data_IF_250125948757
#
_entry.id   IF_250125948757
#
_cell.length_a   1.000
_cell.length_b   1.000
_cell.length_c   1.000
_cell.angle_alpha   90.00
_cell.angle_beta   90.00
_cell.angle_gamma   90.00
#
_symmetry.space_group_name_H-M   'P 1'
#
loop_
_entity.id
_entity.type
_entity.pdbx_description
1 polymer ?
#
# COMPACT_ATOMS: atom_id res chain seq x y z
N UNK A 1 -26.55 2.79 -29.75
CA UNK A 1 -25.81 1.32 -29.30
C UNK A 1 -25.47 1.80 -28.18
N UNK A 2 -25.99 1.08 -27.07
CA UNK A 2 -26.01 1.71 -25.49
C UNK A 2 -24.18 1.27 -24.84
N UNK A 3 -23.62 2.43 -24.54
CA UNK A 3 -22.67 2.32 -24.17
C UNK A 3 -23.13 1.53 -22.22
N UNK A 4 -23.21 0.02 -22.27
CA UNK A 4 -22.80 -0.19 -20.97
C UNK A 4 -21.40 -0.34 -20.18
N UNK A 5 -21.30 1.00 -19.68
CA UNK A 5 -21.10 0.96 -18.61
C UNK A 5 -20.70 0.34 -17.32
N UNK A 6 -20.06 -0.60 -17.76
CA UNK A 6 -19.96 -2.07 -16.34
C UNK A 6 -18.87 -1.51 -15.52
N UNK A 7 -19.98 -0.82 -14.70
CA UNK A 7 -19.24 -0.41 -12.80
C UNK A 7 -18.69 -1.68 -12.46
N UNK A 8 -17.36 -1.84 -12.38
CA UNK A 8 -16.88 -3.24 -12.32
C UNK A 8 -16.56 -2.07 -10.67
N UNK A 9 -17.56 -2.98 -9.88
CA UNK A 9 -16.91 -2.86 -8.53
C UNK A 9 -16.00 -2.73 -8.02
N UNK A 10 -15.77 -1.80 -6.57
CA UNK A 10 -14.36 -1.37 -6.66
C UNK A 10 -14.06 -2.51 -5.70
N UNK A 11 -13.05 -3.13 -5.80
CA UNK A 11 -12.04 -4.39 -5.40
C UNK A 11 -12.47 -5.13 -3.65
N UNK A 12 -12.53 -3.24 -2.81
CA UNK A 12 -12.34 -3.21 -1.65
C UNK A 12 -14.36 -3.53 -1.26
N UNK A 13 -15.05 -3.30 -2.15
CA UNK A 13 -16.44 -3.04 -1.82
C UNK A 13 -16.95 -4.74 -1.27
N UNK A 14 -17.59 -4.68 0.22
CA UNK A 14 -17.59 -5.68 0.55
C UNK A 14 -18.99 -6.83 -0.10
N UNK A 15 -18.84 -6.98 -1.03
CA UNK A 15 -19.93 -7.95 -2.41
C UNK A 15 -20.66 -9.14 -1.35
N UNK A 16 -19.41 -9.64 -1.44
CA UNK A 16 -19.55 -11.95 -1.00
C UNK A 16 -20.08 -11.68 0.38
N UNK A 17 -21.28 -12.70 0.26
CA UNK A 17 -21.26 -13.19 1.57
C UNK A 17 -20.14 -14.55 2.00
N UNK A 18 -20.11 -15.48 3.11
CA UNK A 18 -19.15 -16.20 3.63
C UNK A 18 -19.37 -17.41 2.78
N UNK A 19 -20.52 -17.97 2.32
CA UNK A 19 -20.65 -19.25 0.98
C UNK A 19 -19.47 -19.00 -0.29
N UNK A 20 -20.19 -17.78 -0.74
CA UNK A 20 -19.38 -17.14 -2.12
C UNK A 20 -17.91 -16.87 -1.62
N UNK A 21 -17.49 -15.85 -0.26
CA UNK A 21 -16.16 -16.15 -0.64
C UNK A 21 -15.48 -17.46 -0.03
N UNK A 22 -15.87 -18.42 0.55
CA UNK A 22 -16.07 -19.87 0.65
C UNK A 22 -15.04 -20.31 -0.91
N UNK A 23 -16.20 -20.44 -1.40
CA UNK A 23 -16.19 -20.79 -3.08
C UNK A 23 -15.02 -20.47 -3.69
N UNK A 24 -14.99 -18.94 -3.50
CA UNK A 24 -13.89 -18.25 -4.50
C UNK A 24 -12.60 -18.56 -3.99
N UNK A 25 -12.70 -18.66 -2.54
CA UNK A 25 -11.69 -18.90 -1.65
C UNK A 25 -10.80 -20.26 -2.08
N UNK A 26 -11.95 -21.55 -2.06
CA UNK A 26 -10.93 -22.55 -2.03
C UNK A 26 -10.97 -23.07 -0.51
N UNK A 27 -11.58 -22.38 0.17
CA UNK A 27 -11.33 -22.83 1.75
C UNK A 27 -13.29 -22.69 2.56
N UNK A 28 -12.87 -23.66 3.21
CA UNK A 28 -14.26 -23.83 4.18
C UNK A 28 -14.73 -22.77 5.14
N UNK A 29 -15.82 -22.60 5.08
CA UNK A 29 -16.51 -21.54 5.76
C UNK A 29 -16.47 -21.24 7.31
N UNK A 30 -15.84 -22.49 7.71
CA UNK A 30 -15.45 -22.41 9.17
C UNK A 30 -14.02 -22.07 9.30
N UNK A 31 -13.01 -22.02 8.25
CA UNK A 31 -11.63 -21.86 8.35
C UNK A 31 -11.62 -20.06 8.49
N UNK A 32 -12.68 -19.19 7.09
CA UNK A 32 -12.74 -18.28 7.32
C UNK A 32 -13.41 -17.98 8.43
N UNK A 33 -14.34 -18.19 8.90
CA UNK A 33 -14.80 -17.61 10.39
C UNK A 33 -13.30 -17.73 11.43
N UNK A 34 -12.32 -18.95 11.30
CA UNK A 34 -11.26 -18.93 12.17
C UNK A 34 -10.67 -17.76 11.97
N UNK A 35 -9.92 -17.34 10.36
CA UNK A 35 -9.24 -16.61 10.65
C UNK A 35 -9.69 -15.19 10.64
N UNK A 36 -11.21 -14.95 10.41
CA UNK A 36 -11.72 -13.50 10.80
C UNK A 36 -11.13 -13.44 12.49
N UNK A 37 -11.18 -14.38 13.20
CA UNK A 37 -11.03 -14.25 14.75
C UNK A 37 -10.43 -14.22 15.08
N UNK A 38 -9.09 -14.98 14.11
CA UNK A 38 -7.34 -14.31 14.91
C UNK A 38 -7.05 -13.53 14.25
N UNK A 39 -8.09 -12.36 13.44
CA UNK A 39 -7.35 -11.11 12.82
C UNK A 39 -6.60 -11.38 11.90
N UNK A 40 -6.64 -12.59 10.51
CA UNK A 40 -6.02 -12.48 9.74
C UNK A 40 -6.12 -12.14 8.61
N UNK A 41 -7.66 -12.08 8.30
CA UNK A 41 -8.59 -11.11 7.31
C UNK A 41 -9.81 -10.17 8.02
N UNK A 42 -10.01 -9.02 7.38
CA UNK A 42 -11.11 -8.44 8.12
C UNK A 42 -12.55 -8.27 7.56
N UNK A 43 -13.17 -8.89 7.47
CA UNK A 43 -14.48 -9.20 6.84
C UNK A 43 -15.64 -7.45 7.22
N UNK A 44 -16.40 -7.05 6.36
CA UNK A 44 -17.12 -6.01 6.97
C UNK A 44 -18.16 -6.67 7.75
N UNK A 45 -18.69 -6.33 8.83
CA UNK A 45 -20.20 -6.64 9.18
C UNK A 45 -21.08 -6.22 9.14
N UNK A 46 -22.01 -6.27 8.14
CA UNK A 46 -23.25 -6.53 7.87
C UNK A 46 -24.63 -6.33 9.14
N UNK A 47 -24.77 -5.24 9.01
CA UNK A 47 -26.30 -5.43 10.02
C UNK A 47 -27.24 -6.23 10.15
N UNK A 48 -27.36 -7.50 10.99
CA UNK A 48 -27.89 -8.78 11.16
C UNK A 48 -27.68 -9.80 9.79
N UNK A 49 -26.76 -9.26 8.59
CA UNK A 49 -26.58 -10.44 7.76
C UNK A 49 -25.63 -10.86 7.37
N UNK A 50 -24.43 -10.77 8.46
CA UNK A 50 -22.92 -11.51 8.29
C UNK A 50 -22.11 -10.39 8.18
N UNK A 51 -20.90 -11.81 8.18
CA UNK A 51 -19.36 -11.21 7.19
C UNK A 51 -19.91 -10.99 5.92
N UNK A 52 -18.82 -9.89 5.35
CA UNK A 52 -19.11 -9.79 3.82
C UNK A 52 -17.90 -8.95 3.93
N UNK A 53 -17.30 -10.32 2.41
CA UNK A 53 -15.59 -10.06 1.84
C UNK A 53 -15.77 -9.73 0.88
N UNK A 54 -14.91 -8.57 0.66
CA UNK A 54 -14.21 -7.82 -0.59
C UNK A 54 -13.51 -8.90 -1.56
N UNK A 55 -13.19 -8.25 -2.97
CA UNK A 55 -12.48 -9.39 -3.71
C UNK A 55 -11.07 -9.21 -3.02
N UNK A 56 -10.33 -8.23 -2.47
CA UNK A 56 -9.47 -7.64 -1.79
C UNK A 56 -8.94 -9.15 -0.54
N UNK A 57 -10.25 -9.22 0.12
CA UNK A 57 -10.26 -10.34 1.39
C UNK A 57 -10.12 -11.73 1.13
N UNK A 58 -10.40 -11.67 -0.40
CA UNK A 58 -10.48 -13.26 -1.14
C UNK A 58 -9.20 -13.47 -1.43
N UNK A 59 -8.50 -12.51 -1.99
CA UNK A 59 -6.82 -12.60 -2.49
C UNK A 59 -6.21 -12.70 -1.14
N UNK A 60 -6.51 -12.23 -0.36
CA UNK A 60 -5.79 -12.40 1.10
C UNK A 60 -6.07 -13.56 1.98
N UNK A 61 -7.16 -14.24 1.50
CA UNK A 61 -7.72 -15.68 2.11
C UNK A 61 -6.91 -16.65 1.26
N UNK A 62 -6.34 -16.79 0.19
CA UNK A 62 -5.41 -17.06 -0.71
C UNK A 62 -4.19 -17.13 -0.84
N UNK A 63 -3.78 -15.68 -0.18
CA UNK A 63 -2.27 -15.77 0.72
C UNK A 63 -2.25 -15.91 1.53
N UNK A 64 -3.12 -16.60 2.77
CA UNK A 64 -3.03 -16.96 3.85
C UNK A 64 -2.78 -18.71 3.38
N UNK A 65 -3.47 -19.20 3.08
CA UNK A 65 -3.71 -20.75 3.04
C UNK A 65 -2.54 -21.14 2.13
N UNK A 66 -1.53 -20.37 1.12
CA UNK A 66 -0.25 -20.74 0.44
C UNK A 66 0.51 -20.51 1.61
N UNK A 67 0.53 -19.39 2.47
CA UNK A 67 1.70 -19.35 3.43
C UNK A 67 1.68 -20.34 4.60
N UNK A 68 0.42 -20.79 4.87
CA UNK A 68 -0.14 -22.29 5.56
C UNK A 68 0.90 -23.39 5.08
N UNK A 69 0.96 -23.40 3.67
CA UNK A 69 1.18 -25.02 2.87
C UNK A 69 3.12 -24.65 2.91
N UNK A 70 3.08 -23.46 2.98
CA UNK A 70 4.66 -23.16 3.08
C UNK A 70 5.39 -23.64 4.24
N UNK A 71 4.24 -24.02 5.59
CA UNK A 71 4.75 -24.15 6.62
C UNK A 71 4.82 -22.95 7.40
N UNK A 72 4.10 -22.02 7.37
CA UNK A 72 3.82 -20.42 8.27
C UNK A 72 3.04 -21.09 9.14
N UNK A 73 3.38 -20.55 10.66
CA UNK A 73 2.06 -20.75 11.50
C UNK A 73 1.03 -19.15 11.39
N UNK A 74 0.16 -19.57 12.11
CA UNK A 74 -1.28 -18.04 11.49
C UNK A 74 -0.44 -16.89 12.97
N UNK A 75 0.35 -16.97 13.30
CA UNK A 75 0.89 -15.51 14.38
C UNK A 75 2.28 -15.13 13.40
N UNK A 76 3.14 -16.32 12.50
CA UNK A 76 4.21 -15.42 11.54
C UNK A 76 3.52 -15.13 10.01
N UNK A 77 2.21 -15.45 9.60
CA UNK A 77 1.57 -14.79 8.97
C UNK A 77 0.60 -13.28 8.96
N UNK A 78 0.25 -13.27 10.77
CA UNK A 78 -0.38 -12.22 11.08
C UNK A 78 0.68 -10.99 11.35
N UNK A 79 1.79 -11.58 11.45
CA UNK A 79 2.81 -10.53 11.87
C UNK A 79 2.91 -9.78 9.84
N UNK A 80 3.18 -10.84 8.98
CA UNK A 80 3.64 -10.37 7.67
C UNK A 80 3.49 -9.63 7.43
N UNK A 81 1.52 -9.75 7.21
CA UNK A 81 0.20 -9.09 6.71
C UNK A 81 0.66 -7.74 8.06
N UNK A 82 0.95 -7.43 8.30
CA UNK A 82 1.12 -6.26 9.57
C UNK A 82 2.45 -5.25 8.84
N UNK A 83 3.03 -6.11 8.66
CA UNK A 83 4.20 -5.42 8.26
C UNK A 83 4.46 -5.09 6.69
N UNK A 84 3.86 -5.96 5.54
CA UNK A 84 3.32 -5.43 4.57
C UNK A 84 2.24 -4.30 4.73
N UNK A 85 1.46 -3.98 5.38
CA UNK A 85 0.58 -3.04 5.65
C UNK A 85 1.62 -1.37 6.05
N UNK A 86 2.66 -2.00 7.56
CA UNK A 86 3.15 -0.77 7.69
C UNK A 86 3.95 -0.29 5.95
N UNK A 87 4.66 -1.05 5.70
CA UNK A 87 5.44 -1.04 4.33
C UNK A 87 5.01 -0.08 3.51
N UNK A 88 2.97 -0.24 2.60
CA UNK A 88 2.36 -0.11 1.92
C UNK A 88 2.35 1.29 2.66
N UNK A 89 1.98 1.55 3.51
CA UNK A 89 1.56 3.26 4.15
C UNK A 89 2.89 3.73 4.59
N UNK A 90 3.98 3.36 4.68
CA UNK A 90 5.29 4.22 4.55
C UNK A 90 5.51 4.33 3.13
N UNK A 91 5.35 3.74 1.99
CA UNK A 91 5.38 4.35 0.80
C UNK A 91 4.46 5.28 0.43
N UNK A 92 3.31 4.89 0.31
CA UNK A 92 2.50 6.07 0.58
C UNK A 92 2.88 7.58 0.84
N UNK A 93 3.78 7.03 2.21
CA UNK A 93 4.42 8.74 2.63
C UNK A 93 4.94 9.42 2.14
N UNK A 94 5.90 8.36 1.41
CA UNK A 94 7.14 8.98 0.93
C UNK A 94 7.08 9.20 -0.47
N UNK A 95 5.72 9.30 -1.06
CA UNK A 95 5.63 9.43 -2.55
C UNK A 95 5.04 10.68 -2.36
N UNK A 96 3.87 10.93 -1.36
CA UNK A 96 3.67 12.42 -0.76
C UNK A 96 4.88 13.32 -0.51
N UNK A 97 5.68 13.15 0.61
CA UNK A 97 6.80 13.63 1.08
C UNK A 97 7.80 14.02 -0.66
N UNK A 98 8.19 13.53 -1.48
CA UNK A 98 8.72 13.71 -2.60
C UNK A 98 8.03 14.56 -3.18
N UNK A 99 6.80 14.32 -3.34
CA UNK A 99 5.83 15.45 -4.63
C UNK A 99 5.88 17.12 -3.80
N UNK A 100 5.67 16.90 -2.59
CA UNK A 100 6.25 17.88 -1.84
C UNK A 100 7.36 18.54 -1.81
N UNK A 101 8.31 17.65 -1.93
CA UNK A 101 10.15 18.37 -1.81
C UNK A 101 10.02 19.00 -3.74
N UNK A 102 9.57 18.52 -4.13
CA UNK A 102 9.81 18.75 -6.29
C UNK A 102 9.25 19.63 -5.81
N UNK A 103 7.78 20.29 -5.41
CA UNK A 103 7.11 21.37 -5.62
C UNK A 103 7.48 22.46 -4.45
N UNK A 104 8.14 22.41 -3.96
CA UNK A 104 9.00 23.59 -2.48
C UNK A 104 10.37 23.67 -3.75
N UNK A 105 10.95 22.81 -3.85
CA UNK A 105 12.40 22.62 -5.06
C UNK A 105 11.92 23.87 -6.12
N UNK A 106 10.66 23.26 -6.88
CA UNK A 106 10.48 24.32 -8.09
C UNK A 106 10.28 25.81 -7.25
N UNK A 107 9.50 26.34 -6.44
CA UNK A 107 8.99 27.47 -5.88
C UNK A 107 10.31 28.37 -5.54
N UNK A 108 11.36 27.37 -4.67
CA UNK A 108 12.41 27.91 -3.86
C UNK A 108 13.48 27.15 -4.81
N UNK A 109 13.78 27.45 -5.93
CA UNK A 109 15.55 27.13 -6.68
C UNK A 109 16.42 26.87 -5.33
N UNK A 110 17.36 26.24 -5.39
CA UNK A 110 18.55 26.21 -4.73
C UNK A 110 18.99 27.19 -5.20
N UNK A 111 19.33 28.33 -4.28
CA UNK A 111 20.05 29.64 -3.94
C UNK A 111 21.47 29.20 -4.69
N UNK A 112 22.13 29.11 -6.14
CA UNK A 112 23.05 28.60 -6.42
C UNK A 112 24.13 29.40 -5.54
N UNK A 113 25.23 28.75 -4.77
CA UNK A 113 26.12 29.22 -4.25
C UNK A 113 26.68 30.14 -5.26
N UNK A 114 26.86 31.15 -4.92
CA UNK A 114 27.57 32.30 -5.63
C UNK A 114 28.73 32.10 -5.98
N UNK A 115 29.08 31.57 -7.00
CA UNK A 115 30.53 31.57 -8.14
C UNK A 115 31.33 32.35 -7.67
N UNK A 116 32.18 32.60 -6.28
CA UNK A 116 32.88 33.82 -5.93
C UNK A 116 34.04 33.61 -7.29
N UNK A 117 33.55 35.01 -8.51
CA UNK A 117 34.22 35.42 -9.23
C UNK A 117 35.70 36.03 -8.45
N UNK A 118 36.49 34.95 -8.38
CA UNK A 118 38.44 35.87 -8.47
C UNK A 118 38.35 37.00 -8.99
N UNK A 119 38.47 37.62 -8.05
CA UNK A 119 39.48 39.09 -8.69
C UNK A 119 40.35 38.88 -9.35
N UNK A 120 41.04 39.45 -10.25
CA UNK A 120 41.95 38.83 -11.02
C UNK A 120 43.46 39.86 -9.93
N UNK A 121 44.44 39.18 -9.54
CA UNK A 121 45.30 39.83 -8.78
C UNK A 121 45.88 40.33 -9.77
N UNK A 122 45.82 42.30 -9.51
CA UNK A 122 46.44 43.12 -10.68
C UNK A 122 48.14 42.82 -10.12
N UNK A 123 49.51 42.04 -10.24
CA UNK A 123 50.22 42.08 -9.86
C UNK A 123 51.37 43.07 -10.75
N UNK A 124 51.65 44.28 -9.96
CA UNK A 124 52.11 45.49 -10.52
C UNK A 124 53.60 44.99 -10.39
N UNK A 125 54.32 44.70 -11.68
CA UNK A 125 55.32 45.18 -12.12
C UNK A 125 56.99 46.02 -11.43
N UNK A 126 57.36 45.99 -10.35
CA UNK A 126 58.57 46.63 -10.44
C UNK A 126 59.54 46.66 -11.26
N UNK A 127 59.49 47.98 -12.05
CA UNK A 127 60.35 48.37 -12.36
C UNK A 127 61.55 49.13 -11.81
N UNK A 128 62.84 47.97 -11.70
CA UNK A 128 64.13 48.46 -11.81
C UNK A 128 64.59 49.46 -10.24
#
# INVERSE_FOLDING_TARGET
MSNENTTQPDDDAALYVISIAAELSGLHPQTLRQYDRMGLVSPERATGRGRRYSLQNIASLRTVQRLIGEGINHAGIKRIIELESAMANMAIEVAHLRVEVDALLKENPPKGLAIRRKNPVIVYKEEQ
#
